data_IF_947802725441
#
_entry.id   IF_947802725441
#
_cell.length_a   1.000
_cell.length_b   1.000
_cell.length_c   1.000
_cell.angle_alpha   90.00
_cell.angle_beta   90.00
_cell.angle_gamma   90.00
#
_symmetry.space_group_name_H-M   'P 1'
#
loop_
_entity.id
_entity.type
_entity.pdbx_description
1 polymer ?
#
# COMPACT_ATOMS: atom_id res chain seq x y z
N UNK A 1 -56.18 -4.72 -5.47
CA UNK A 1 -55.11 -3.85 -6.55
C UNK A 1 -54.59 -2.74 -6.15
N UNK A 2 -52.98 -3.25 -6.21
CA UNK A 2 -51.85 -2.05 -6.31
C UNK A 2 -50.97 -2.52 -7.70
N UNK A 3 -50.83 -2.16 -8.74
CA UNK A 3 -49.89 -1.96 -9.70
C UNK A 3 -48.58 -1.34 -9.24
N UNK A 4 -47.57 -1.52 -9.70
CA UNK A 4 -46.78 -2.63 -10.57
C UNK A 4 -45.01 -2.47 -10.15
N UNK A 5 -44.40 -3.59 -10.05
CA UNK A 5 -42.77 -3.36 -9.97
C UNK A 5 -42.15 -2.52 -11.40
N UNK A 6 -40.90 -1.98 -11.11
CA UNK A 6 -40.04 -1.89 -12.10
C UNK A 6 -38.58 -1.86 -11.62
N UNK A 7 -38.36 -3.50 -11.37
CA UNK A 7 -37.07 -3.86 -10.71
C UNK A 7 -35.98 -3.34 -11.82
N UNK A 8 -35.13 -2.45 -10.96
CA UNK A 8 -33.65 -1.61 -11.61
C UNK A 8 -32.32 -2.82 -10.33
N UNK A 9 -32.11 -3.89 -11.36
CA UNK A 9 -31.06 -4.90 -10.64
C UNK A 9 -30.04 -3.71 -10.45
N UNK A 10 -29.49 -3.60 -9.17
CA UNK A 10 -28.33 -3.31 -8.71
C UNK A 10 -27.17 -3.93 -8.44
N UNK A 11 -26.25 -4.82 -9.56
CA UNK A 11 -25.21 -5.36 -9.65
C UNK A 11 -24.09 -4.70 -8.31
N UNK A 12 -23.64 -4.64 -7.47
CA UNK A 12 -23.10 -4.69 -6.58
C UNK A 12 -21.83 -5.45 -6.69
N UNK A 13 -21.00 -4.45 -7.11
CA UNK A 13 -19.56 -5.04 -7.73
C UNK A 13 -18.75 -4.59 -6.38
N UNK A 14 -18.51 -5.27 -5.54
CA UNK A 14 -17.48 -4.96 -4.91
C UNK A 14 -15.56 -4.90 -5.39
N UNK A 15 -15.90 -3.46 -5.23
CA UNK A 15 -14.60 -2.97 -5.14
C UNK A 15 -13.96 -2.70 -3.75
N UNK A 16 -12.91 -3.25 -3.31
CA UNK A 16 -12.35 -3.10 -1.95
C UNK A 16 -11.18 -2.38 -2.23
N UNK A 17 -10.97 -1.41 -1.73
CA UNK A 17 -9.47 -0.81 -2.06
C UNK A 17 -8.50 -0.27 -0.57
N UNK A 18 -7.60 -0.63 -0.37
CA UNK A 18 -7.62 0.31 0.60
C UNK A 18 -7.31 1.78 0.52
N UNK A 19 -8.40 2.57 0.81
CA UNK A 19 -8.29 3.94 0.78
C UNK A 19 -8.42 4.54 2.02
N UNK A 20 -6.99 5.25 2.09
CA UNK A 20 -7.27 6.31 4.02
C UNK A 20 -8.54 6.86 3.28
N UNK A 21 -9.55 6.74 3.48
CA UNK A 21 -10.92 7.63 3.97
C UNK A 21 -10.59 8.28 5.39
N UNK A 22 -10.39 9.39 5.04
CA UNK A 22 -10.95 10.32 6.07
C UNK A 22 -12.33 10.19 6.06
N UNK A 23 -13.25 9.87 7.72
CA UNK A 23 -14.60 10.11 7.47
C UNK A 23 -14.77 10.88 8.96
N UNK A 24 -15.51 12.13 9.04
CA UNK A 24 -15.72 12.91 10.71
C UNK A 24 -17.25 12.60 10.58
N UNK A 25 -17.90 12.14 11.57
CA UNK A 25 -19.36 11.97 11.76
C UNK A 25 -19.44 11.18 12.59
N UNK A 26 -20.71 11.80 13.86
CA UNK A 26 -21.10 11.30 14.78
C UNK A 26 -21.81 9.85 15.22
N UNK A 27 -21.55 8.98 16.17
CA UNK A 27 -22.81 7.95 17.33
C UNK A 27 -23.50 7.07 16.28
N UNK A 28 -23.44 5.64 16.94
CA UNK A 28 -24.51 5.02 17.25
C UNK A 28 -24.16 3.06 17.55
N UNK A 29 -23.66 3.35 18.30
CA UNK A 29 -23.74 1.47 19.16
C UNK A 29 -24.16 0.36 18.26
N UNK A 30 -23.45 -0.81 18.35
CA UNK A 30 -23.78 -2.14 17.58
C UNK A 30 -24.92 -3.28 18.70
N UNK A 31 -25.16 -3.94 17.81
CA UNK A 31 -25.83 -5.08 18.57
C UNK A 31 -25.26 -6.80 17.81
N UNK A 32 -24.74 -7.45 17.98
CA UNK A 32 -24.70 -8.98 17.11
C UNK A 32 -25.93 -9.67 17.73
N UNK A 33 -26.03 -10.65 17.18
CA UNK A 33 -26.13 -11.92 17.52
C UNK A 33 -26.51 -13.15 16.63
N UNK A 34 -26.19 -14.24 16.77
CA UNK A 34 -25.94 -15.11 15.51
C UNK A 34 -26.77 -16.56 15.31
N UNK A 35 -26.15 -17.24 14.42
CA UNK A 35 -26.86 -18.53 14.02
C UNK A 35 -26.24 -19.31 13.48
N UNK A 36 -26.18 -20.73 14.16
CA UNK A 36 -25.33 -22.32 13.43
C UNK A 36 -26.02 -22.40 12.92
N UNK A 37 -25.58 -23.62 11.88
CA UNK A 37 -24.70 -25.01 12.30
C UNK A 37 -25.02 -25.28 10.80
N UNK A 38 -23.85 -26.31 10.26
CA UNK A 38 -23.73 -27.66 8.97
C UNK A 38 -24.78 -28.05 9.04
N UNK A 39 -24.63 -28.65 7.47
CA UNK A 39 -24.48 -29.97 7.07
C UNK A 39 -23.87 -30.46 5.60
N UNK A 40 -22.70 -31.31 5.35
CA UNK A 40 -23.08 -32.45 5.51
C UNK A 40 -22.66 -32.49 3.64
N UNK A 41 -22.03 -32.89 2.72
CA UNK A 41 -21.79 -34.60 2.42
C UNK A 41 -20.99 -34.38 1.42
N UNK A 42 -20.15 -35.40 1.47
CA UNK A 42 -18.05 -35.66 0.81
C UNK A 42 -18.32 -36.36 -0.65
N UNK A 43 -17.21 -36.21 -1.26
CA UNK A 43 -16.89 -36.93 -2.49
C UNK A 43 -15.53 -37.60 -2.32
N UNK A 44 -15.40 -38.68 -3.10
CA UNK A 44 -14.32 -39.27 -3.07
C UNK A 44 -13.50 -38.91 -3.94
N UNK A 45 -11.60 -39.45 -3.42
CA UNK A 45 -10.47 -39.59 -4.19
C UNK A 45 -10.70 -40.71 -5.14
N UNK A 46 -10.35 -40.73 -6.55
CA UNK A 46 -9.80 -41.55 -7.58
C UNK A 46 -8.42 -41.55 -7.61
N UNK A 47 -7.45 -42.49 -7.89
CA UNK A 47 -6.61 -42.63 -8.12
C UNK A 47 -6.18 -43.13 -9.66
N UNK A 48 -4.62 -42.87 -10.03
CA UNK A 48 -4.08 -43.44 -11.71
C UNK A 48 -4.46 -42.69 -12.68
N UNK A 49 -3.46 -42.95 -14.04
CA UNK A 49 -2.38 -43.37 -13.51
C UNK A 49 -1.62 -42.26 -15.00
N UNK A 50 -0.06 -41.53 -15.29
CA UNK A 50 0.60 -41.33 -16.33
C UNK A 50 1.14 -42.67 -16.85
N UNK A 51 1.69 -43.03 -18.04
CA UNK A 51 2.87 -42.76 -18.87
C UNK A 51 3.13 -42.05 -20.46
N UNK A 52 3.82 -40.78 -20.62
CA UNK A 52 5.29 -40.63 -21.23
C UNK A 52 5.17 -40.70 -22.24
N UNK A 53 5.98 -40.25 -22.88
CA UNK A 53 7.03 -39.84 -24.06
C UNK A 53 6.34 -38.85 -25.33
N UNK A 54 7.32 -37.99 -25.99
CA UNK A 54 9.30 -38.12 -26.25
C UNK A 54 9.56 -36.99 -26.38
N UNK A 55 10.63 -36.23 -26.43
CA UNK A 55 11.82 -36.02 -27.27
C UNK A 55 11.70 -35.01 -28.59
N UNK A 56 12.19 -34.23 -29.10
CA UNK A 56 13.39 -33.55 -28.76
C UNK A 56 13.55 -32.33 -29.63
N UNK A 57 14.89 -31.44 -29.58
CA UNK A 57 15.56 -30.53 -30.82
C UNK A 57 15.08 -29.32 -30.71
N UNK A 58 16.40 -28.46 -31.32
CA UNK A 58 17.63 -28.19 -31.27
C UNK A 58 18.11 -26.49 -30.75
N UNK A 59 19.13 -26.66 -30.07
CA UNK A 59 20.44 -25.18 -30.74
C UNK A 59 19.94 -23.81 -30.75
N UNK A 60 20.70 -22.71 -29.61
CA UNK A 60 21.58 -21.57 -29.55
C UNK A 60 21.81 -21.03 -30.71
N UNK A 61 22.41 -19.76 -30.54
CA UNK A 61 22.26 -18.79 -29.59
C UNK A 61 22.48 -17.24 -30.61
N UNK A 62 21.44 -15.99 -29.53
CA UNK A 62 21.88 -15.21 -30.40
C UNK A 62 21.88 -13.99 -28.90
N UNK A 63 23.21 -13.65 -29.32
CA UNK A 63 23.66 -12.71 -28.84
C UNK A 63 22.91 -11.33 -29.05
N UNK A 64 22.27 -10.29 -28.28
CA UNK A 64 22.30 -8.91 -28.16
C UNK A 64 22.78 -7.81 -26.92
N UNK A 65 23.29 -7.10 -26.92
CA UNK A 65 24.01 -6.32 -26.36
C UNK A 65 23.25 -6.03 -25.29
N UNK A 66 23.32 -5.67 -24.05
CA UNK A 66 23.00 -5.07 -22.88
C UNK A 66 23.32 -3.30 -22.83
N UNK A 67 22.25 -2.71 -23.43
CA UNK A 67 22.37 -1.33 -23.30
C UNK A 67 22.11 -1.25 -21.62
N UNK A 68 23.34 -1.26 -21.11
CA UNK A 68 23.58 -0.43 -19.86
C UNK A 68 23.08 0.84 -19.58
N UNK A 69 21.54 1.11 -19.36
CA UNK A 69 21.19 2.45 -19.67
C UNK A 69 21.47 2.66 -17.85
N UNK A 70 22.50 3.28 -16.78
CA UNK A 70 22.89 3.19 -15.84
C UNK A 70 22.09 5.11 -15.86
N UNK A 71 20.76 4.87 -15.15
CA UNK A 71 20.57 5.68 -14.83
C UNK A 71 21.07 6.12 -12.80
N UNK A 72 22.25 6.70 -12.33
CA UNK A 72 22.30 6.29 -11.35
C UNK A 72 21.97 7.53 -10.76
N UNK A 73 20.52 7.58 -9.93
CA UNK A 73 20.12 8.08 -8.64
C UNK A 73 21.57 8.29 -7.69
N UNK A 74 21.69 9.75 -7.78
CA UNK A 74 22.28 10.19 -6.47
C UNK A 74 21.84 10.85 -5.63
N UNK A 75 22.14 10.52 -4.03
CA UNK A 75 21.03 10.96 -3.40
C UNK A 75 22.09 12.04 -2.46
N UNK A 76 21.56 13.22 -2.10
CA UNK A 76 22.27 14.16 -1.49
C UNK A 76 22.44 13.58 -0.22
N UNK A 77 23.46 13.88 0.49
CA UNK A 77 23.33 13.70 2.43
C UNK A 77 22.85 14.80 2.75
N UNK A 78 21.88 14.47 3.66
CA UNK A 78 21.24 15.47 4.90
C UNK A 78 22.07 16.67 5.73
N UNK A 79 21.23 17.94 5.46
CA UNK A 79 22.01 19.11 6.02
C UNK A 79 21.23 19.70 7.23
N UNK A 80 22.02 19.74 8.32
CA UNK A 80 21.10 20.18 9.69
C UNK A 80 21.31 22.03 9.90
N UNK A 81 20.05 21.86 10.48
CA UNK A 81 19.21 23.25 10.79
C UNK A 81 19.79 24.19 12.00
N UNK A 82 19.51 25.46 11.30
CA UNK A 82 19.22 26.51 12.11
C UNK A 82 18.48 27.84 12.39
N UNK A 83 18.26 28.01 13.79
CA UNK A 83 17.41 28.53 14.51
C UNK A 83 16.51 30.03 14.35
N UNK A 84 15.14 30.17 14.69
CA UNK A 84 14.78 31.18 14.80
C UNK A 84 14.76 32.24 14.47
N UNK A 85 13.91 33.94 15.06
CA UNK A 85 12.81 33.98 14.78
C UNK A 85 11.95 35.93 14.74
N UNK A 86 10.98 36.21 14.51
CA UNK A 86 9.48 36.28 14.50
C UNK A 86 9.31 37.21 13.88
N UNK A 87 7.26 37.37 13.45
CA UNK A 87 6.82 38.25 12.97
C UNK A 87 5.51 37.91 12.35
N UNK A 88 4.00 38.92 13.31
CA UNK A 88 2.60 37.84 12.84
C UNK A 88 2.50 38.17 11.68
N UNK A 89 1.06 37.60 10.82
CA UNK A 89 -0.19 36.66 11.85
C UNK A 89 -1.20 35.57 11.45
N UNK A 90 -1.73 35.45 12.19
CA UNK A 90 -2.55 33.98 11.80
C UNK A 90 -3.63 33.96 11.46
N UNK A 91 -3.62 32.72 10.23
CA UNK A 91 -4.45 32.41 9.71
C UNK A 91 -4.59 30.89 10.16
N UNK A 92 -5.95 30.49 10.63
CA UNK A 92 -6.70 29.69 11.35
C UNK A 92 -6.09 28.34 10.79
N UNK A 93 -5.64 27.94 11.55
CA UNK A 93 -5.44 26.29 10.86
C UNK A 93 -6.32 25.12 11.09
N UNK A 94 -7.48 25.21 9.66
CA UNK A 94 -7.95 23.65 10.36
C UNK A 94 -7.10 22.63 10.40
N UNK A 95 -6.91 21.54 11.92
CA UNK A 95 -6.02 20.24 11.72
C UNK A 95 -7.38 19.59 11.37
N UNK A 96 -6.80 18.05 10.42
CA UNK A 96 -7.14 16.69 10.28
C UNK A 96 -6.82 16.92 8.50
N UNK A 97 -5.84 15.40 8.50
CA UNK A 97 -6.24 15.47 6.53
C UNK A 97 -5.56 16.28 5.48
N UNK A 98 -5.08 17.68 5.75
CA UNK A 98 -5.06 18.78 5.40
C UNK A 98 -3.57 18.54 4.77
N UNK A 99 -2.36 17.98 5.00
CA UNK A 99 -1.02 17.95 4.63
C UNK A 99 -0.71 17.65 3.50
N UNK A 100 -1.28 16.57 3.30
CA UNK A 100 -1.16 16.50 1.57
C UNK A 100 -2.15 17.17 0.57
N UNK A 101 -2.72 17.77 0.79
CA UNK A 101 -3.55 18.83 -0.06
C UNK A 101 -3.50 20.04 0.36
N UNK A 102 -3.43 21.26 0.06
CA UNK A 102 -3.58 22.55 1.02
C UNK A 102 -4.33 23.70 -0.13
N UNK A 103 -4.78 24.03 0.17
CA UNK A 103 -5.77 25.12 -0.47
C UNK A 103 -5.34 26.41 -0.07
N UNK A 104 -4.70 27.44 -1.24
CA UNK A 104 -4.20 28.61 -1.03
C UNK A 104 -4.96 29.38 -1.48
N UNK A 105 -5.39 30.86 -1.20
CA UNK A 105 -7.12 31.56 -1.86
C UNK A 105 -5.64 33.16 -2.09
N UNK A 106 -5.65 33.36 -3.42
CA UNK A 106 -4.95 33.88 -4.13
C UNK A 106 -5.77 34.87 -4.87
N UNK A 107 -6.85 35.28 -4.74
CA UNK A 107 -8.25 36.57 -5.28
C UNK A 107 -7.79 36.43 -6.78
N UNK A 108 -8.59 36.54 -7.86
CA UNK A 108 -10.11 35.26 -7.35
C UNK A 108 -10.20 33.85 -7.26
N UNK A 109 -8.71 33.59 -7.05
CA UNK A 109 -8.57 31.59 -7.15
C UNK A 109 -8.14 31.07 -5.86
N UNK A 110 -8.45 29.65 -6.26
CA UNK A 110 -7.60 28.78 -4.74
C UNK A 110 -6.90 27.81 -5.44
N UNK A 111 -5.59 28.14 -5.12
CA UNK A 111 -4.11 27.27 -5.65
C UNK A 111 -4.21 26.65 -4.97
N UNK A 112 -4.72 24.75 -5.92
CA UNK A 112 -4.24 23.79 -4.94
C UNK A 112 -3.15 23.36 -4.99
N UNK A 113 -2.41 23.36 -3.80
CA UNK A 113 -0.90 22.41 -3.88
C UNK A 113 -1.13 20.96 -3.32
N UNK A 114 -0.31 20.07 -3.84
CA UNK A 114 -0.21 18.58 -3.48
C UNK A 114 1.25 18.33 -2.65
N UNK A 115 1.31 17.63 -1.89
CA UNK A 115 2.31 17.19 -1.18
C UNK A 115 2.65 15.64 -1.15
N UNK A 116 3.33 14.56 -1.86
CA UNK A 116 3.59 13.75 -1.83
C UNK A 116 4.13 13.40 0.08
N UNK A 117 3.84 12.61 0.75
CA UNK A 117 3.88 12.55 2.26
C UNK A 117 5.09 11.36 2.48
N UNK A 118 5.35 10.67 1.27
CA UNK A 118 6.11 9.49 1.03
C UNK A 118 7.58 9.96 0.78
N UNK A 119 8.45 9.18 1.05
CA UNK A 119 10.00 8.85 1.06
C UNK A 119 10.61 8.50 -0.23
N UNK A 120 9.70 8.46 -1.57
CA UNK A 120 10.24 7.54 -2.29
C UNK A 120 8.69 7.95 -3.27
N UNK A 121 8.51 7.90 -4.57
CA UNK A 121 7.56 8.58 -5.77
C UNK A 121 6.27 7.96 -5.27
N UNK A 122 5.20 8.91 -5.60
CA UNK A 122 4.22 8.21 -5.70
C UNK A 122 2.97 8.61 -6.74
N UNK A 123 2.12 8.06 -7.27
CA UNK A 123 1.32 8.56 -8.31
C UNK A 123 0.15 8.71 -6.96
N UNK A 124 -0.59 10.03 -8.03
CA UNK A 124 -1.77 10.99 -7.05
C UNK A 124 -2.75 11.07 -7.83
N UNK A 125 -3.91 10.81 -7.14
CA UNK A 125 -5.24 11.57 -8.53
C UNK A 125 -6.05 12.39 -7.17
N UNK A 126 -5.97 13.93 -7.81
CA UNK A 126 -6.53 14.50 -7.29
C UNK A 126 -8.04 14.83 -8.16
N UNK A 127 -9.30 14.31 -7.39
CA UNK A 127 -10.71 14.06 -7.65
C UNK A 127 -11.59 15.33 -7.09
N UNK A 128 -12.63 15.63 -7.90
CA UNK A 128 -13.68 16.24 -7.35
C UNK A 128 -14.81 15.74 -7.61
N UNK A 129 -16.01 16.16 -6.95
CA UNK A 129 -17.67 16.68 -7.34
C UNK A 129 -17.98 17.16 -8.45
N UNK A 130 -18.46 16.80 -9.43
CA UNK A 130 -19.25 17.83 -10.74
C UNK A 130 -19.93 18.66 -9.75
N UNK A 131 -19.83 19.79 -10.22
CA UNK A 131 -20.80 21.14 -9.51
C UNK A 131 -20.14 21.99 -10.00
N UNK A 132 -21.24 22.89 -10.39
CA UNK A 132 -21.11 24.19 -11.02
C UNK A 132 -20.53 25.21 -10.08
N UNK A 133 -20.44 24.96 -8.77
CA UNK A 133 -19.55 25.94 -8.18
C UNK A 133 -18.10 26.38 -8.26
N UNK A 134 -17.87 25.97 -8.89
CA UNK A 134 -15.98 26.05 -9.14
C UNK A 134 -16.24 25.23 -10.90
N UNK A 135 -14.85 25.90 -11.30
CA UNK A 135 -13.83 25.62 -12.17
C UNK A 135 -12.88 25.16 -11.98
N UNK A 136 -12.37 24.38 -12.27
CA UNK A 136 -10.72 23.64 -12.16
C UNK A 136 -10.24 23.88 -13.28
N UNK A 137 -8.69 24.77 -13.04
CA UNK A 137 -7.46 24.74 -14.51
C UNK A 137 -6.36 24.02 -13.84
N UNK A 138 -5.83 22.65 -14.64
CA UNK A 138 -6.44 22.36 -15.07
C UNK A 138 -7.63 21.20 -14.90
N UNK A 139 -8.76 20.78 -15.79
CA UNK A 139 -10.03 19.91 -15.45
C UNK A 139 -9.98 19.10 -14.04
N UNK A 140 -10.04 18.47 -13.46
CA UNK A 140 -10.79 17.86 -12.62
C UNK A 140 -11.03 16.08 -13.23
N UNK A 141 -10.98 15.05 -13.02
CA UNK A 141 -9.52 14.43 -12.23
C UNK A 141 -8.64 14.57 -13.01
N UNK A 142 -7.40 14.78 -12.44
CA UNK A 142 -5.98 14.90 -12.39
C UNK A 142 -5.11 13.45 -11.53
N UNK A 143 -4.62 12.86 -12.69
CA UNK A 143 -3.50 12.03 -11.97
C UNK A 143 -1.89 12.63 -12.64
N UNK A 144 -1.39 12.42 -11.16
CA UNK A 144 0.13 12.87 -11.53
C UNK A 144 1.13 11.90 -10.63
N UNK A 145 2.27 12.31 -11.40
CA UNK A 145 3.31 11.83 -10.15
C UNK A 145 3.95 12.90 -9.33
N UNK A 146 4.89 12.45 -8.40
CA UNK A 146 4.89 13.38 -6.99
C UNK A 146 6.34 12.70 -6.90
N UNK A 147 7.60 12.90 -7.12
CA UNK A 147 8.74 12.95 -6.55
C UNK A 147 8.88 12.63 -4.81
N UNK A 148 9.94 12.28 -4.69
CA UNK A 148 10.07 11.67 -2.66
C UNK A 148 9.54 13.10 -2.10
N UNK A 149 8.99 13.81 -1.19
CA UNK A 149 8.82 15.17 -0.43
C UNK A 149 8.19 16.00 -1.41
N UNK A 150 8.06 15.68 -2.61
CA UNK A 150 7.69 16.61 -3.58
C UNK A 150 6.31 17.87 -3.43
N UNK A 151 6.32 19.26 -3.54
CA UNK A 151 5.23 19.49 -3.04
C UNK A 151 4.99 20.52 -4.73
N UNK A 152 3.63 20.53 -5.40
CA UNK A 152 3.34 21.22 -6.72
C UNK A 152 2.26 21.33 -6.25
N UNK A 153 2.10 22.50 -7.26
CA UNK A 153 0.53 23.20 -7.74
C UNK A 153 -0.40 22.38 -8.84
N UNK A 154 -1.31 21.77 -8.52
CA UNK A 154 -1.63 20.83 -9.19
C UNK A 154 -2.68 21.26 -10.28
N UNK A 155 -3.86 22.01 -9.60
CA UNK A 155 -4.86 23.07 -10.30
C UNK A 155 -5.24 24.34 -9.64
N UNK A 156 -5.74 24.99 -10.37
CA UNK A 156 -6.85 26.11 -10.28
C UNK A 156 -7.95 26.41 -10.16
N UNK A 157 -8.58 26.24 -8.97
CA UNK A 157 -9.89 26.15 -8.58
C UNK A 157 -10.42 27.57 -8.80
N UNK A 158 -11.49 27.82 -9.48
CA UNK A 158 -11.81 29.46 -9.19
C UNK A 158 -13.40 29.15 -9.02
N UNK A 159 -14.03 29.51 -7.79
CA UNK A 159 -15.33 29.68 -7.36
C UNK A 159 -16.13 30.26 -8.57
N UNK A 160 -17.33 29.88 -8.29
CA UNK A 160 -18.56 30.71 -9.55
C UNK A 160 -19.17 31.53 -8.86
N UNK A 161 -19.14 31.72 -7.18
CA UNK A 161 -19.61 33.19 -6.45
C UNK A 161 -18.11 33.29 -5.42
N UNK A 162 -18.54 34.46 -4.73
CA UNK A 162 -17.34 35.48 -4.01
C UNK A 162 -17.74 34.55 -2.62
N UNK A 163 -18.60 34.17 -2.28
CA UNK A 163 -18.79 33.21 -0.75
C UNK A 163 -17.43 32.37 -1.08
N UNK A 164 -16.71 32.40 -0.23
CA UNK A 164 -15.10 31.96 0.15
C UNK A 164 -15.32 30.79 0.72
N UNK A 165 -16.36 30.03 1.17
CA UNK A 165 -16.55 28.45 1.58
C UNK A 165 -15.41 27.48 0.67
N UNK A 166 -14.41 27.24 1.40
CA UNK A 166 -13.41 25.95 0.74
C UNK A 166 -14.61 24.59 0.77
N UNK A 167 -15.56 24.25 1.68
CA UNK A 167 -16.75 23.47 1.55
C UNK A 167 -17.52 22.78 0.50
N UNK A 168 -17.41 23.73 -0.37
CA UNK A 168 -17.80 22.97 -1.80
C UNK A 168 -17.44 22.44 -2.65
N UNK A 169 -16.07 22.18 -2.53
CA UNK A 169 -15.44 21.83 -3.72
C UNK A 169 -15.44 19.97 -3.89
N UNK A 170 -15.64 19.33 -2.39
CA UNK A 170 -15.77 17.60 -2.76
C UNK A 170 -14.31 17.00 -2.91
N UNK A 171 -13.36 17.74 -3.03
CA UNK A 171 -12.00 17.26 -3.30
C UNK A 171 -11.81 16.17 -2.41
N UNK A 172 -11.35 15.23 -3.49
CA UNK A 172 -10.79 13.73 -2.78
C UNK A 172 -9.32 13.37 -3.38
N UNK A 173 -8.15 13.43 -2.08
CA UNK A 173 -6.99 13.04 -2.88
C UNK A 173 -6.73 11.56 -2.14
N UNK A 174 -6.07 11.15 -3.73
CA UNK A 174 -5.66 9.75 -3.42
C UNK A 174 -4.46 9.40 -3.79
N UNK A 175 -3.57 8.59 -2.95
CA UNK A 175 -2.05 7.96 -3.31
C UNK A 175 -1.62 7.13 -3.19
N UNK A 176 -1.25 6.36 -4.51
CA UNK A 176 -0.70 5.22 -4.20
C UNK A 176 1.17 5.32 -4.62
N UNK A 177 1.72 4.43 -3.61
CA UNK A 177 3.22 4.64 -3.25
C UNK A 177 3.63 3.86 -4.41
N UNK A 178 4.70 4.47 -4.81
CA UNK A 178 5.96 3.96 -6.08
C UNK A 178 5.06 4.52 -7.74
N UNK A 179 6.02 4.56 -8.89
CA UNK A 179 5.97 4.94 -10.07
C UNK A 179 5.38 3.79 -10.61
N UNK A 180 4.43 4.02 -11.11
CA UNK A 180 3.86 3.00 -12.26
C UNK A 180 3.95 2.39 -13.33
N UNK A 181 4.94 3.06 -14.16
CA UNK A 181 6.11 2.83 -14.93
C UNK A 181 7.16 1.79 -14.73
N UNK A 182 7.25 1.32 -13.44
CA UNK A 182 8.06 0.68 -12.89
C UNK A 182 8.02 -0.96 -13.16
N UNK A 183 9.34 -1.30 -13.82
CA UNK A 183 9.68 -2.90 -13.95
C UNK A 183 10.11 -4.04 -13.01
N UNK A 184 9.36 -4.52 -12.25
CA UNK A 184 10.15 -5.27 -10.80
C UNK A 184 10.64 -6.38 -11.97
N UNK A 185 12.21 -6.56 -11.06
CA UNK A 185 12.70 -7.98 -12.08
C UNK A 185 12.97 -9.16 -10.73
N UNK A 186 12.72 -9.99 -11.24
CA UNK A 186 12.50 -11.42 -11.00
C UNK A 186 13.92 -11.91 -9.84
N UNK A 187 13.77 -11.40 -8.78
CA UNK A 187 15.00 -11.38 -7.74
C UNK A 187 14.72 -12.16 -6.97
N UNK A 188 15.37 -12.58 -5.96
CA UNK A 188 15.59 -13.55 -5.15
C UNK A 188 16.00 -12.60 -3.35
N UNK A 189 14.60 -12.76 -2.44
CA UNK A 189 14.69 -12.18 -1.60
C UNK A 189 15.11 -12.99 -0.25
N UNK A 190 15.92 -12.53 0.37
CA UNK A 190 16.33 -13.25 1.68
C UNK A 190 15.18 -13.43 2.98
N UNK A 191 14.77 -14.31 3.49
CA UNK A 191 14.18 -14.52 5.00
C UNK A 191 14.22 -13.15 5.26
N UNK A 192 13.38 -12.60 6.07
CA UNK A 192 13.38 -11.50 6.81
C UNK A 192 13.57 -11.20 8.20
N UNK A 193 14.04 -12.72 8.80
CA UNK A 193 13.91 -12.85 10.28
C UNK A 193 15.21 -14.30 10.51
N UNK A 194 15.75 -14.37 12.09
CA UNK A 194 16.16 -15.63 12.15
C UNK A 194 16.14 -15.89 13.51
N UNK A 195 16.78 -16.93 13.75
CA UNK A 195 16.72 -17.49 15.09
C UNK A 195 15.58 -17.65 15.74
N UNK A 196 14.26 -17.94 14.63
CA UNK A 196 13.03 -18.79 14.61
C UNK A 196 12.55 -19.18 13.46
N UNK A 197 11.80 -20.65 13.92
CA UNK A 197 11.61 -21.78 13.21
C UNK A 197 10.70 -20.57 11.88
N UNK A 198 10.84 -21.50 10.47
CA UNK A 198 10.09 -20.68 9.40
C UNK A 198 8.73 -21.61 9.51
N UNK A 199 7.50 -21.11 9.92
CA UNK A 199 6.79 -21.58 9.62
C UNK A 199 5.36 -20.46 9.29
N UNK A 200 4.77 -20.62 8.20
CA UNK A 200 4.08 -20.36 7.31
C UNK A 200 2.68 -20.21 7.58
N UNK A 201 2.08 -19.05 8.70
CA UNK A 201 0.45 -19.00 8.85
C UNK A 201 -0.48 -19.12 7.74
N UNK A 202 -0.01 -18.19 7.16
CA UNK A 202 -0.72 -17.86 5.47
C UNK A 202 0.03 -17.84 4.62
N UNK A 203 -0.17 -18.35 3.32
CA UNK A 203 0.33 -18.11 2.07
C UNK A 203 -0.22 -17.10 1.02
N UNK A 204 -0.02 -17.56 -0.22
CA UNK A 204 -0.59 -17.03 -1.50
C UNK A 204 -2.04 -17.36 -1.84
N UNK A 205 -2.76 -16.42 -1.81
CA UNK A 205 -4.35 -16.70 -2.47
C UNK A 205 -5.27 -16.86 -0.67
N UNK A 206 -4.57 -16.76 0.67
CA UNK A 206 -5.17 -16.82 1.71
C UNK A 206 -6.23 -16.50 2.02
N UNK A 207 -7.22 -17.26 2.65
CA UNK A 207 -8.83 -16.69 2.31
C UNK A 207 -9.08 -15.58 3.09
N UNK A 208 -7.96 -15.44 4.60
CA UNK A 208 -8.40 -14.54 6.11
C UNK A 208 -7.63 -13.01 5.22
N UNK A 209 -6.68 -12.83 4.73
CA UNK A 209 -6.16 -11.31 4.06
C UNK A 209 -5.53 -11.45 2.96
N UNK A 210 -5.30 -12.25 2.44
CA UNK A 210 -4.42 -12.36 1.13
C UNK A 210 -5.31 -12.79 0.07
N UNK A 211 -6.51 -12.02 -0.08
CA UNK A 211 -7.34 -12.09 -1.20
C UNK A 211 -8.08 -10.91 -2.25
N UNK A 212 -6.96 -10.16 -1.67
CA UNK A 212 -7.32 -8.56 -2.38
C UNK A 212 -5.73 -8.18 -3.02
N UNK A 213 -5.83 -7.33 -4.36
CA UNK A 213 -4.75 -7.07 -4.79
C UNK A 213 -3.58 -7.14 -4.68
N UNK A 214 -3.33 -6.20 -3.78
CA UNK A 214 -1.95 -6.08 -3.29
C UNK A 214 -1.33 -7.26 -1.81
N UNK A 215 -2.37 -8.17 -1.64
CA UNK A 215 -2.21 -9.19 -0.80
C UNK A 215 -2.08 -10.21 -1.33
N UNK A 216 -2.80 -10.36 -2.32
CA UNK A 216 -2.42 -11.44 -3.05
C UNK A 216 -1.84 -13.07 -3.06
N UNK A 217 0.17 -12.26 -3.46
CA UNK A 217 1.10 -13.06 -2.97
C UNK A 217 1.75 -12.37 -1.94
N UNK A 218 1.25 -12.20 -0.76
CA UNK A 218 1.60 -12.33 1.05
C UNK A 218 1.66 -13.89 1.08
N UNK A 219 3.02 -13.10 2.44
CA UNK A 219 2.85 -14.38 3.31
C UNK A 219 2.91 -13.91 4.20
N UNK A 220 2.29 -14.48 5.74
CA UNK A 220 2.52 -14.40 7.12
C UNK A 220 3.46 -15.48 7.92
N UNK A 221 4.57 -15.27 8.57
CA UNK A 221 5.07 -15.78 9.00
C UNK A 221 4.54 -15.77 10.35
N UNK A 222 4.18 -17.25 11.26
CA UNK A 222 4.51 -17.08 12.47
C UNK A 222 5.69 -16.93 12.97
N UNK A 223 5.39 -15.77 14.35
CA UNK A 223 6.43 -16.08 14.71
C UNK A 223 6.40 -15.25 16.15
N UNK A 224 6.74 -14.95 17.43
CA UNK A 224 6.80 -14.84 18.70
C UNK A 224 6.73 -12.78 18.28
N UNK A 225 6.30 -12.14 19.29
CA UNK A 225 6.46 -10.73 19.20
C UNK A 225 7.95 -10.31 19.98
N UNK A 226 8.58 -9.37 19.08
CA UNK A 226 10.14 -8.90 19.43
C UNK A 226 10.76 -9.55 18.65
N UNK A 227 10.66 -10.78 17.68
CA UNK A 227 11.67 -11.02 16.67
C UNK A 227 11.94 -10.21 15.80
N UNK A 228 13.16 -10.01 15.64
CA UNK A 228 13.79 -8.77 14.49
C UNK A 228 13.28 -8.55 13.29
N UNK A 229 12.75 -7.84 12.86
CA UNK A 229 12.31 -8.17 11.46
C UNK A 229 13.40 -7.13 10.52
N UNK A 230 14.13 -7.64 9.36
CA UNK A 230 15.32 -7.38 8.71
C UNK A 230 14.83 -6.87 7.51
N UNK A 231 15.99 -6.19 6.53
CA UNK A 231 15.45 -5.96 5.44
C UNK A 231 15.18 -7.29 4.71
N UNK A 232 14.84 -7.97 4.13
CA UNK A 232 14.10 -9.09 2.90
C UNK A 232 15.87 -8.71 1.63
N UNK A 233 16.17 -7.69 0.98
CA UNK A 233 16.31 -7.02 0.13
C UNK A 233 16.86 -5.54 0.28
N UNK A 234 17.85 -4.68 -0.30
CA UNK A 234 18.13 -3.75 -0.13
C UNK A 234 17.68 -2.88 -0.83
N UNK A 235 17.70 -1.35 -0.36
CA UNK A 235 16.51 -0.50 -1.05
C UNK A 235 16.42 0.97 0.33
N UNK A 236 15.51 1.65 -0.15
CA UNK A 236 14.83 3.06 0.75
C UNK A 236 13.92 2.74 1.47
N UNK A 237 13.68 3.25 2.78
CA UNK A 237 12.86 3.05 3.41
C UNK A 237 11.78 4.52 2.85
N UNK A 238 10.97 3.72 2.60
CA UNK A 238 9.43 4.95 1.56
C UNK A 238 8.53 5.15 2.76
N UNK A 239 8.23 4.27 3.40
CA UNK A 239 7.10 4.66 4.09
C UNK A 239 7.07 4.00 5.50
N UNK A 240 6.43 4.43 6.59
CA UNK A 240 6.94 4.16 7.88
C UNK A 240 5.42 4.11 8.18
N UNK A 241 4.55 3.24 9.00
CA UNK A 241 3.61 3.31 10.04
C UNK A 241 4.40 3.14 11.52
N UNK A 242 4.30 3.91 12.40
CA UNK A 242 4.71 3.11 13.87
C UNK A 242 3.74 3.86 15.03
N UNK A 243 2.15 4.18 14.90
CA UNK A 243 1.44 4.60 16.41
C UNK A 243 0.29 3.93 16.38
N UNK A 244 0.41 2.90 15.62
CA UNK A 244 -0.72 1.92 15.78
C UNK A 244 -0.18 0.82 17.11
N UNK A 245 -1.05 0.75 18.41
CA UNK A 245 -0.63 0.19 19.59
C UNK A 245 -1.37 -1.33 19.40
N UNK A 246 -2.45 -1.17 19.07
CA UNK A 246 -3.40 -2.63 19.30
C UNK A 246 -4.12 -3.42 18.16
N UNK A 247 -3.96 -4.80 18.50
CA UNK A 247 -5.05 -5.38 17.19
C UNK A 247 -6.47 -5.53 17.31
N UNK A 248 -6.56 -5.27 15.89
CA UNK A 248 -7.96 -5.33 15.76
C UNK A 248 -8.66 -6.37 15.07
N UNK A 249 -8.64 -7.74 15.46
CA UNK A 249 -8.49 -8.61 13.99
C UNK A 249 -10.11 -9.14 13.17
N UNK A 250 -10.98 -7.95 14.22
CA UNK A 250 -12.51 -8.40 13.45
C UNK A 250 -13.18 -6.48 12.42
N UNK A 251 -11.36 -6.29 11.94
CA UNK A 251 -11.83 -4.45 11.52
C UNK A 251 -10.26 -4.60 10.51
N UNK A 252 -11.01 -5.50 9.55
CA UNK A 252 -10.20 -5.10 7.95
C UNK A 252 -9.67 -4.00 8.15
N UNK A 253 -10.31 -2.89 8.35
CA UNK A 253 -10.30 -1.48 7.94
C UNK A 253 -8.61 -0.91 8.44
N UNK A 254 -8.02 -1.48 9.89
CA UNK A 254 -7.35 -1.43 10.53
C UNK A 254 -5.92 -2.02 9.89
N UNK A 255 -5.62 -2.08 8.66
CA UNK A 255 -4.92 -2.92 7.82
C UNK A 255 -3.40 -3.63 8.63
N UNK A 256 -2.65 -2.70 8.12
CA UNK A 256 -1.25 -3.49 8.41
C UNK A 256 -0.46 -3.09 9.62
N UNK A 257 -1.20 -1.91 10.74
CA UNK A 257 -1.31 -1.38 11.26
C UNK A 257 0.53 -0.68 11.27
N UNK A 258 1.18 -1.18 12.63
CA UNK A 258 2.74 -0.22 12.30
C UNK A 258 3.34 -1.22 11.06
N UNK A 259 4.22 -0.94 9.92
CA UNK A 259 4.69 -0.97 8.93
C UNK A 259 5.80 -0.75 8.34
N UNK A 260 6.47 -1.01 7.85
CA UNK A 260 7.74 -0.78 7.28
C UNK A 260 7.16 -0.89 5.78
N UNK A 261 7.45 0.23 4.63
CA UNK A 261 7.60 -0.42 3.41
C UNK A 261 9.73 0.10 2.81
N UNK A 262 9.76 -0.76 1.90
CA UNK A 262 11.76 -0.66 1.27
C UNK A 262 11.09 -0.52 -0.13
N UNK A 263 11.45 0.50 -1.10
CA UNK A 263 11.39 0.52 -1.86
C UNK A 263 12.86 0.07 -2.85
N UNK A 264 12.81 -0.89 -3.86
CA UNK A 264 14.25 -1.28 -4.15
C UNK A 264 13.99 -0.30 -5.57
N UNK A 265 15.51 -0.74 -6.60
CA UNK A 265 16.16 0.09 -7.58
C UNK A 265 15.11 -0.38 -8.65
N UNK A 266 14.33 -1.41 -8.86
CA UNK A 266 13.30 -1.97 -9.90
C UNK A 266 12.00 -1.24 -9.55
N UNK A 267 11.98 -0.78 -8.65
CA UNK A 267 10.50 -0.12 -8.42
C UNK A 267 9.44 -0.69 -7.30
N UNK A 268 9.87 -1.90 -7.40
CA UNK A 268 9.18 -2.90 -6.49
C UNK A 268 9.41 -2.42 -4.68
N UNK A 269 8.36 -2.90 -4.38
CA UNK A 269 8.13 -2.27 -2.91
C UNK A 269 8.17 -3.49 -2.05
N UNK A 270 8.82 -4.00 -1.03
CA UNK A 270 8.60 -5.00 -0.15
C UNK A 270 7.63 -4.25 1.12
N UNK A 271 7.16 -5.14 1.87
CA UNK A 271 5.99 -4.38 3.00
C UNK A 271 6.12 -5.26 3.93
N UNK A 272 6.71 -4.74 5.21
CA UNK A 272 6.60 -5.21 6.54
C UNK A 272 5.69 -4.61 7.15
N UNK A 273 4.69 -5.90 7.65
CA UNK A 273 3.50 -5.60 8.39
C UNK A 273 3.10 -6.25 9.41
N UNK A 274 2.56 -5.50 10.94
CA UNK A 274 1.79 -6.03 11.99
C UNK A 274 3.00 -6.02 13.16
N UNK A 275 4.27 -4.91 13.00
CA UNK A 275 5.27 -4.47 13.40
C UNK A 275 4.60 -4.08 14.83
N UNK A 276 5.36 -4.39 16.31
CA UNK A 276 5.05 -4.37 17.35
C UNK A 276 5.28 -2.86 17.66
N UNK A 277 4.23 -1.70 18.53
CA UNK A 277 4.25 -0.93 19.11
C UNK A 277 5.89 -0.31 19.39
N UNK A 278 6.06 1.12 18.79
CA UNK A 278 7.58 1.40 19.81
C UNK A 278 8.40 0.26 18.99
N UNK A 279 7.96 -0.62 17.92
CA UNK A 279 9.15 -2.11 17.25
C UNK A 279 9.81 -1.13 16.14
N UNK A 280 9.92 -0.24 15.15
CA UNK A 280 9.97 0.44 14.02
C UNK A 280 11.30 0.87 14.06
N UNK A 281 12.65 0.49 13.25
CA UNK A 281 13.67 1.48 13.94
C UNK A 281 14.25 1.73 12.60
N UNK A 282 13.63 2.03 12.63
CA UNK A 282 14.04 2.79 11.02
C UNK A 282 13.07 4.07 10.71
N UNK A 283 13.83 5.28 10.02
CA UNK A 283 12.95 6.48 9.28
C UNK A 283 12.71 6.66 7.50
N UNK A 284 11.68 6.96 7.65
CA UNK A 284 11.33 7.36 6.02
C UNK A 284 12.46 8.42 5.45
N UNK A 285 12.93 7.70 3.87
CA UNK A 285 14.43 8.20 3.07
C UNK A 285 15.82 7.31 3.59
N UNK A 286 15.42 6.49 5.00
CA UNK A 286 17.07 5.48 4.91
C UNK A 286 17.16 4.66 4.20
N UNK A 287 18.66 5.15 4.12
CA UNK A 287 18.66 3.22 2.69
C UNK A 287 19.17 2.29 3.74
N UNK A 288 18.85 1.30 3.18
CA UNK A 288 18.61 0.10 4.19
C UNK A 288 19.46 -1.30 3.37
N UNK A 289 20.62 -1.91 3.90
CA UNK A 289 21.38 -3.04 3.45
C UNK A 289 20.40 -4.27 3.49
N UNK A 290 20.74 -5.66 2.60
CA UNK A 290 19.89 -6.79 3.26
C UNK A 290 20.43 -6.83 4.13
N UNK A 291 19.39 -7.79 5.02
CA UNK A 291 19.86 -8.01 6.68
C UNK A 291 20.00 -6.82 7.47
N UNK A 292 19.60 -5.86 7.12
CA UNK A 292 19.59 -4.16 8.36
C UNK A 292 18.02 -4.52 9.01
N UNK A 293 18.16 -4.47 10.59
CA UNK A 293 17.13 -4.14 11.16
C UNK A 293 16.01 -3.27 10.80
N UNK A 294 14.89 -3.94 10.48
CA UNK A 294 13.74 -3.04 10.21
C UNK A 294 13.21 -2.12 11.26
N UNK A 295 12.83 -3.38 12.04
CA UNK A 295 11.97 -3.02 13.46
C UNK A 295 12.02 -4.54 13.97
N UNK A 296 10.83 -4.56 14.49
CA UNK A 296 10.20 -6.05 15.48
C UNK A 296 8.98 -6.62 14.88
N UNK A 297 8.66 -7.87 14.72
CA UNK A 297 7.37 -8.03 14.70
C UNK A 297 6.28 -8.01 16.05
N UNK A 298 5.29 -7.74 15.92
CA UNK A 298 4.26 -7.45 16.44
C UNK A 298 2.92 -8.09 16.21
N UNK A 299 1.69 -7.91 16.21
CA UNK A 299 0.09 -8.35 16.48
C UNK A 299 -0.43 -6.74 16.04
N UNK A 300 -0.06 -5.93 15.55
CA UNK A 300 -1.03 -4.79 15.43
C UNK A 300 -1.84 -4.78 14.23
N UNK A 301 -2.99 -3.99 14.43
CA UNK A 301 -3.60 -3.80 12.97
C UNK A 301 -4.54 -4.71 12.97
N UNK A 302 -5.07 -5.36 11.63
CA UNK A 302 -5.47 -6.34 11.16
C UNK A 302 -4.99 -7.73 11.61
N UNK A 303 -4.67 -8.46 12.64
CA UNK A 303 -4.37 -9.44 13.02
C UNK A 303 -4.74 -10.19 14.48
N UNK A 304 -5.14 -11.60 14.20
CA UNK A 304 -5.77 -12.74 14.86
C UNK A 304 -4.46 -13.01 16.08
N UNK A 305 -3.07 -13.35 15.62
CA UNK A 305 -2.09 -13.87 16.77
C UNK A 305 -0.45 -13.34 16.20
N UNK A 306 0.33 -13.15 16.67
CA UNK A 306 1.66 -12.62 16.50
C UNK A 306 2.34 -13.23 15.08
N UNK A 307 2.51 -12.21 13.88
CA UNK A 307 3.33 -12.91 13.23
C UNK A 307 3.54 -12.04 12.24
N UNK A 308 4.63 -11.70 10.84
CA UNK A 308 4.75 -11.15 10.01
C UNK A 308 4.36 -11.50 8.84
N UNK A 309 3.84 -10.67 8.41
CA UNK A 309 2.72 -10.00 7.15
C UNK A 309 3.81 -9.64 6.55
N UNK A 310 4.49 -10.08 4.83
CA UNK A 310 5.70 -9.90 3.81
C UNK A 310 4.68 -10.34 2.76
N UNK A 311 5.22 -8.95 1.95
CA UNK A 311 4.38 -8.83 0.64
C UNK A 311 5.02 -8.32 -0.26
N UNK A 312 5.70 -8.19 -1.67
CA UNK A 312 6.33 -7.57 -3.04
C UNK A 312 4.91 -6.79 -3.35
N UNK A 313 5.26 -5.58 -3.37
CA UNK A 313 3.88 -4.59 -4.59
C UNK A 313 4.42 -4.07 -5.36
N UNK A 314 3.71 -3.57 -6.35
CA UNK A 314 4.27 -2.85 -7.26
C UNK A 314 2.86 -1.48 -7.83
N UNK A 315 3.24 -0.79 -8.34
CA UNK A 315 1.71 0.56 -8.87
C UNK A 315 1.94 0.13 -9.75
N UNK A 316 0.69 -0.20 -10.26
CA UNK A 316 0.13 -0.40 -11.83
C UNK A 316 -0.85 0.64 -12.09
N UNK A 317 -0.71 1.93 -11.73
CA UNK A 317 -2.01 2.71 -12.34
C UNK A 317 -3.26 3.28 -11.60
N UNK A 318 -2.90 3.89 -10.10
CA UNK A 318 -4.20 4.19 -9.64
C UNK A 318 -3.98 2.58 -8.61
N UNK A 319 -3.70 1.38 -8.85
CA UNK A 319 -3.80 0.87 -7.80
C UNK A 319 -2.30 0.05 -7.48
N UNK A 320 -2.56 -0.57 -6.22
CA UNK A 320 -0.99 -1.18 -5.21
C UNK A 320 -1.36 -3.02 -6.05
N UNK A 321 -0.70 -3.27 -6.75
CA UNK A 321 -0.75 -4.82 -6.84
C UNK A 321 0.82 -5.65 -6.15
N UNK A 322 -0.16 -7.10 -5.39
CA UNK A 322 1.22 -7.71 -5.16
C UNK A 322 1.96 -8.13 -5.71
N UNK A 323 3.08 -9.38 -6.22
CA UNK A 323 4.00 -9.55 -7.36
C UNK A 323 3.89 -11.27 -6.31
N UNK A 324 4.26 -12.55 -7.37
CA UNK A 324 5.03 -13.37 -6.70
C UNK A 324 6.42 -12.93 -6.30
N UNK A 325 6.53 -13.79 -5.82
CA UNK A 325 8.60 -13.61 -5.28
C UNK A 325 8.93 -14.79 -4.92
N UNK A 326 10.48 -14.58 -4.62
CA UNK A 326 11.28 -15.86 -4.59
C UNK A 326 12.47 -15.49 -3.47
N UNK A 327 12.11 -16.71 -2.02
CA UNK A 327 12.32 -16.27 -1.00
C UNK A 327 13.79 -17.14 -0.94
N UNK A 328 14.95 -17.10 -0.77
CA UNK A 328 15.70 -17.82 0.19
C UNK A 328 15.62 -17.84 1.62
N UNK A 329 15.67 -18.91 2.27
CA UNK A 329 15.39 -19.44 3.69
C UNK A 329 17.26 -20.16 4.00
N UNK A 330 17.17 -20.71 5.20
CA UNK A 330 18.18 -21.34 5.63
C UNK A 330 18.54 -22.65 5.34
N UNK A 331 17.54 -23.17 4.86
CA UNK A 331 17.81 -24.84 3.75
C UNK A 331 17.56 -24.88 2.27
N UNK A 332 17.55 -23.59 1.71
CA UNK A 332 17.15 -23.21 0.50
C UNK A 332 15.65 -22.33 0.11
N UNK A 333 15.62 -21.96 -1.04
CA UNK A 333 14.33 -21.77 -1.77
C UNK A 333 13.53 -21.78 -0.65
N UNK A 334 12.42 -21.10 -0.75
CA UNK A 334 11.58 -21.12 -0.06
C UNK A 334 10.35 -21.63 -1.20
N UNK A 335 9.38 -22.78 -1.66
CA UNK A 335 8.38 -23.06 -2.16
C UNK A 335 6.79 -22.61 -1.41
N UNK A 336 6.27 -21.45 -1.86
CA UNK A 336 5.37 -20.88 -1.92
C UNK A 336 4.22 -21.51 -2.49
N UNK A 337 3.08 -22.31 -2.02
CA UNK A 337 1.67 -22.81 -3.41
C UNK A 337 1.78 -21.45 -4.05
N UNK A 338 1.22 -21.61 -5.36
CA UNK A 338 0.12 -20.80 -6.22
C UNK A 338 -1.00 -21.07 -5.93
N UNK A 339 -1.46 -19.92 -5.54
CA UNK A 339 -2.76 -19.83 -5.58
C UNK A 339 -3.74 -19.88 -6.91
N UNK A 340 -5.02 -21.34 -6.18
CA UNK A 340 -5.59 -21.60 -7.50
C UNK A 340 -5.97 -20.33 -8.33
N UNK A 341 -6.32 -20.56 -9.65
CA UNK A 341 -6.62 -19.47 -10.33
C UNK A 341 -8.29 -19.14 -10.22
#
# INVERSE_FOLDING_TARGET
MPPDFRDVNLFMRMERYIFIRYHYGRRGAAYLRPLARVDGVPYQVSRTALPALIAACVLLPAWVPAVHAQQRWQWPAAATPSSQTPGAPSTMASSGSGASLQLEWQAPVYLAWVTNPLAGPAQLRLSALSSEDYRAVPQLPLTLELAAHERRLVTRLYPASNQRTLGGFGLTLEVVPGNPGAAPQPVRYQLPFHNVPVQVAQGFGGQFSHADPPNWYAVDFAMPQGTPVLAAREGVVMQVQRDVLDSTPNDPTAGGGNLVRVLHADGSMALYAHLAPNGVAVRPGQAVRTGERLGTSGNTGFSTAPHLHFAIQRNAGMQLLSLPFRMLGPQGELHFPSPAP
#
